data_IF_153359487723
#
_entry.id   IF_153359487723
#
_cell.length_a   1.000
_cell.length_b   1.000
_cell.length_c   1.000
_cell.angle_alpha   90.00
_cell.angle_beta   90.00
_cell.angle_gamma   90.00
#
_symmetry.space_group_name_H-M   'P 1'
#
loop_
_entity.id
_entity.type
_entity.pdbx_description
1 polymer ?
#
# COMPACT_ATOMS: atom_id res chain seq x y z
N UNK A 1 -9.62 7.49 25.36
CA UNK A 1 -8.91 6.38 24.57
C UNK A 1 -9.98 6.21 22.91
N UNK A 2 -8.95 6.36 22.06
CA UNK A 2 -9.12 6.89 21.10
C UNK A 2 -9.72 6.10 19.82
N UNK A 3 -10.31 5.82 19.23
CA UNK A 3 -10.21 6.03 17.79
C UNK A 3 -9.77 5.06 16.79
N UNK A 4 -9.11 3.99 17.11
CA UNK A 4 -8.16 3.50 16.43
C UNK A 4 -8.52 2.50 15.57
N UNK A 5 -10.07 2.01 15.81
CA UNK A 5 -10.95 1.31 15.00
C UNK A 5 -11.82 1.71 14.11
N UNK A 6 -11.78 2.75 13.55
CA UNK A 6 -12.56 3.62 12.55
C UNK A 6 -12.30 3.19 11.42
N UNK A 7 -10.85 2.93 11.18
CA UNK A 7 -10.46 3.10 9.82
C UNK A 7 -10.89 1.15 9.33
N UNK A 8 -10.39 0.53 9.88
CA UNK A 8 -10.74 -0.84 9.60
C UNK A 8 -11.79 -1.43 8.95
N UNK A 9 -12.94 -0.77 8.96
CA UNK A 9 -14.53 -0.84 8.73
C UNK A 9 -14.40 -0.23 7.39
N UNK A 10 -14.25 0.69 7.55
CA UNK A 10 -13.80 1.82 6.02
C UNK A 10 -13.25 0.54 4.64
N UNK A 11 -12.04 0.28 5.16
CA UNK A 11 -11.38 -0.76 4.18
C UNK A 11 -12.05 -1.58 3.83
N UNK A 12 -12.61 -2.35 4.57
CA UNK A 12 -13.43 -3.50 4.72
C UNK A 12 -14.26 -3.40 3.91
N UNK A 13 -15.23 -2.28 3.73
CA UNK A 13 -16.23 -1.56 3.06
C UNK A 13 -16.10 -1.19 2.14
N UNK A 14 -14.91 -0.47 1.55
CA UNK A 14 -14.16 -0.81 0.05
C UNK A 14 -14.27 -2.09 -0.35
N UNK A 15 -13.80 -3.11 -0.18
CA UNK A 15 -13.16 -4.85 -0.63
C UNK A 15 -14.89 -4.96 -0.74
N UNK A 16 -15.74 -5.29 0.16
CA UNK A 16 -16.89 -5.18 -0.15
C UNK A 16 -17.90 -5.01 -1.15
N UNK A 17 -18.05 -3.94 -1.54
CA UNK A 17 -18.63 -2.85 -2.34
C UNK A 17 -17.49 -2.96 -3.70
N UNK A 18 -16.40 -3.86 -3.97
CA UNK A 18 -15.78 -3.65 -4.91
C UNK A 18 -14.78 -2.59 -5.45
N UNK A 19 -15.04 -1.59 -4.29
CA UNK A 19 -14.35 -0.48 -4.98
C UNK A 19 -12.44 -0.38 -4.71
N UNK A 20 -11.92 0.15 -5.19
CA UNK A 20 -10.40 -0.21 -5.13
C UNK A 20 -9.90 1.41 -3.61
N UNK A 21 -9.04 0.38 -2.86
CA UNK A 21 -8.88 0.44 -1.80
C UNK A 21 -7.16 0.81 -2.25
N UNK A 22 -6.50 2.12 -2.19
CA UNK A 22 -5.30 2.16 -2.31
C UNK A 22 -4.60 2.23 -1.39
N UNK A 23 -3.12 1.84 -1.16
CA UNK A 23 -2.11 1.20 0.49
C UNK A 23 -1.28 2.41 -0.51
N UNK A 24 -0.54 3.19 0.56
CA UNK A 24 0.81 3.65 0.47
C UNK A 24 1.46 3.28 1.90
N UNK A 25 2.34 2.39 1.69
CA UNK A 25 3.12 1.89 3.10
C UNK A 25 4.33 2.48 3.64
N UNK A 26 4.16 2.88 4.80
CA UNK A 26 5.12 3.33 5.57
C UNK A 26 5.68 2.24 6.89
N UNK A 27 6.91 1.43 6.18
CA UNK A 27 7.11 0.71 7.19
C UNK A 27 8.25 0.06 7.94
N UNK A 28 9.11 0.20 8.81
CA UNK A 28 10.53 0.04 8.97
C UNK A 28 10.48 -1.71 8.76
N UNK A 29 10.11 -2.53 8.52
CA UNK A 29 9.82 -3.93 8.54
C UNK A 29 9.50 -4.64 7.69
N UNK A 30 8.99 -3.42 6.41
CA UNK A 30 8.50 -3.76 4.81
C UNK A 30 8.97 -5.28 4.59
N UNK A 31 10.72 -5.60 4.86
CA UNK A 31 11.06 -6.33 4.02
C UNK A 31 11.23 -7.54 4.99
N UNK A 32 11.07 -7.55 6.24
CA UNK A 32 11.39 -8.31 7.25
C UNK A 32 9.74 -9.16 7.36
N UNK A 33 9.57 -9.06 8.93
CA UNK A 33 7.99 -10.09 8.87
C UNK A 33 7.23 -9.40 7.93
N UNK A 34 6.77 -8.51 7.87
CA UNK A 34 5.44 -7.21 6.88
C UNK A 34 5.77 -7.85 5.79
N UNK A 35 6.69 -8.63 5.35
CA UNK A 35 6.64 -8.66 3.87
C UNK A 35 5.51 -9.55 3.29
N UNK A 36 5.34 -10.90 3.63
CA UNK A 36 4.67 -11.74 3.51
C UNK A 36 3.14 -11.12 3.81
N UNK A 37 2.91 -9.68 4.45
CA UNK A 37 1.71 -9.54 4.78
C UNK A 37 1.59 -8.59 3.12
N UNK A 38 2.62 -7.69 3.36
CA UNK A 38 2.52 -6.89 2.06
C UNK A 38 2.48 -7.70 0.67
N UNK A 39 2.93 -8.94 0.17
CA UNK A 39 2.70 -9.96 -0.70
C UNK A 39 1.70 -10.20 -0.65
N UNK A 40 0.83 -10.81 -0.02
CA UNK A 40 -0.39 -11.04 0.13
C UNK A 40 -1.82 -10.44 -0.41
N UNK A 41 -1.35 -8.93 -0.05
CA UNK A 41 -2.36 -7.78 -0.37
C UNK A 41 -1.64 -7.27 -1.57
N UNK A 42 -0.52 -7.24 -2.35
CA UNK A 42 -0.44 -7.35 -3.87
C UNK A 42 -1.12 -7.79 -4.43
N UNK A 43 -1.26 -9.27 -3.97
CA UNK A 43 -1.90 -10.36 -4.96
C UNK A 43 -3.58 -10.70 -4.71
N UNK A 44 -4.21 -9.20 -4.18
CA UNK A 44 -5.65 -9.38 -3.35
C UNK A 44 -6.07 -8.06 -4.37
N UNK A 45 -7.57 -8.77 -4.88
CA UNK A 45 -8.21 -8.05 -5.87
C UNK A 45 -8.84 -6.95 -5.15
N UNK A 46 -8.82 -5.34 -6.33
CA UNK A 46 -8.70 -4.21 -5.72
C UNK A 46 -8.38 -3.35 -4.92
N UNK A 47 -6.74 -4.34 -4.48
CA UNK A 47 -6.26 -3.40 -3.52
C UNK A 47 -5.20 -2.53 -4.42
N UNK A 48 -4.22 -1.62 -4.30
CA UNK A 48 -3.27 -1.30 -5.36
C UNK A 48 -2.76 -0.42 -4.45
N UNK A 49 -1.20 -0.32 -4.69
CA UNK A 49 -0.54 0.42 -4.12
C UNK A 49 0.33 1.15 -4.71
N UNK A 50 0.59 2.33 -4.00
CA UNK A 50 1.84 3.74 -4.20
C UNK A 50 2.82 3.35 -4.53
N UNK A 51 2.96 3.44 -5.59
CA UNK A 51 5.29 2.80 -5.95
C UNK A 51 5.57 3.22 -4.60
N UNK A 52 6.47 2.39 -3.97
CA UNK A 52 7.60 2.10 -2.91
C UNK A 52 8.80 2.17 -2.82
N UNK A 53 9.58 2.36 -2.26
CA UNK A 53 10.74 1.90 -2.24
C UNK A 53 11.51 1.49 -1.00
N UNK A 54 12.80 0.88 -0.82
CA UNK A 54 13.82 1.11 0.23
C UNK A 54 14.03 2.80 0.64
N UNK A 55 13.91 3.08 1.56
CA UNK A 55 14.83 3.76 1.98
C UNK A 55 15.96 4.56 2.41
N UNK A 56 16.45 3.81 3.40
CA UNK A 56 17.82 3.67 3.15
C UNK A 56 18.37 2.05 3.36
N UNK A 57 18.82 1.66 2.19
CA UNK A 57 19.69 -0.04 1.95
C UNK A 57 20.52 -0.32 3.28
N UNK A 58 21.17 1.03 3.50
CA UNK A 58 22.25 0.39 4.41
C UNK A 58 21.88 0.46 5.83
N UNK A 59 21.08 1.29 6.40
CA UNK A 59 20.80 2.01 7.92
C UNK A 59 19.37 1.11 8.09
N UNK A 60 18.78 1.12 7.52
CA UNK A 60 17.13 0.66 7.31
C UNK A 60 17.30 -0.51 6.68
N UNK A 61 17.89 -1.26 6.22
CA UNK A 61 17.76 -2.64 5.32
C UNK A 61 16.08 -3.43 4.83
N UNK A 62 15.47 -3.14 6.22
CA UNK A 62 13.99 -3.71 6.01
C UNK A 62 13.04 -2.72 5.71
N UNK A 63 13.52 -0.98 5.93
CA UNK A 63 12.30 -0.09 5.62
C UNK A 63 11.98 0.25 4.15
N UNK A 64 10.66 0.10 4.14
CA UNK A 64 9.89 0.64 2.62
C UNK A 64 9.06 1.57 2.78
N UNK A 65 9.03 2.97 2.10
CA UNK A 65 8.65 3.60 2.04
C UNK A 65 7.85 4.16 0.63
N UNK A 66 6.46 4.60 0.33
CA UNK A 66 5.65 4.88 -0.52
C UNK A 66 6.07 6.51 -1.28
N UNK A 67 6.15 6.70 -2.31
CA UNK A 67 6.34 7.40 -2.91
C UNK A 67 5.24 8.38 -2.92
N UNK A 68 4.98 9.43 -2.20
CA UNK A 68 3.55 9.75 -1.93
C UNK A 68 3.44 10.98 -3.28
N UNK A 69 4.68 11.59 -3.65
CA UNK A 69 4.30 12.47 -4.99
C UNK A 69 3.27 11.56 -5.93
N UNK A 70 3.99 9.77 -6.23
CA UNK A 70 2.73 9.22 -6.81
C UNK A 70 1.44 8.83 -6.52
N UNK A 71 1.15 9.33 -5.30
CA UNK A 71 -0.35 9.23 -4.66
C UNK A 71 -1.41 9.54 -5.75
N UNK A 72 -1.02 10.83 -5.99
CA UNK A 72 -3.05 11.03 -7.38
C UNK A 72 -2.32 10.16 -8.48
N UNK A 73 -1.48 10.39 -9.09
CA UNK A 73 -1.55 8.85 -10.36
C UNK A 73 -1.82 7.51 -9.93
N UNK A 74 -1.64 7.47 -8.44
CA UNK A 74 -1.72 5.60 -8.58
C UNK A 74 -3.47 5.42 -8.12
N UNK A 75 -3.89 6.67 -7.83
CA UNK A 75 -5.19 7.18 -7.56
C UNK A 75 -6.10 6.87 -8.92
N UNK A 76 -5.59 7.32 -9.85
CA UNK A 76 -6.38 7.49 -10.99
C UNK A 76 -6.15 6.16 -12.10
N UNK A 77 -4.93 5.80 -11.20
CA UNK A 77 -5.18 4.08 -12.45
C UNK A 77 -5.83 2.92 -11.26
N UNK A 78 -5.58 3.45 -10.20
CA UNK A 78 -7.04 2.57 -9.25
C UNK A 78 -8.06 2.59 -9.66
N UNK A 79 -8.74 3.83 -10.25
CA UNK A 79 -9.94 3.74 -10.66
C UNK A 79 -10.33 3.23 -11.73
N UNK A 80 -9.26 3.29 -12.73
CA UNK A 80 -9.73 2.14 -14.21
C UNK A 80 -8.94 0.67 -13.94
N UNK A 81 -8.93 0.62 -12.55
CA UNK A 81 -8.78 -0.96 -11.90
C UNK A 81 -7.69 -1.70 -12.05
N UNK A 82 -6.27 -0.69 -12.55
CA UNK A 82 -4.75 -0.87 -12.64
C UNK A 82 -4.02 -1.01 -11.98
N UNK A 83 -2.70 -1.66 -11.90
CA UNK A 83 -1.79 -1.17 -10.96
C UNK A 83 -0.90 0.22 -11.36
N UNK A 84 -0.71 0.94 -10.85
CA UNK A 84 0.65 1.89 -11.30
C UNK A 84 1.83 1.34 -11.10
N UNK A 85 2.37 1.33 -12.58
CA UNK A 85 3.83 0.47 -12.91
C UNK A 85 5.07 1.54 -13.28
N UNK A 86 6.09 1.82 -12.72
CA UNK A 86 6.47 0.30 -11.79
C UNK A 86 6.25 0.64 -10.11
N UNK A 87 5.80 -0.62 -9.47
CA UNK A 87 4.99 -0.52 -8.07
C UNK A 87 6.45 -0.47 -7.59
N UNK A 88 7.41 -0.65 -7.81
CA UNK A 88 8.77 -1.51 -6.95
C UNK A 88 10.10 0.22 -7.73
N UNK A 89 10.46 1.12 -6.87
CA UNK A 89 10.93 2.39 -7.56
C UNK A 89 12.28 2.69 -6.61
#
# INVERSE_FOLDING_TARGET
MGNCCRWRSTAKSHLRNGRPLILAISTNDGLGANAKNIGLLLNSKHIYFVPFCQDDAFKKINSLIAKMDMLVPAVSAALDGVQLQPVLV
#
